data_IF_974060157197
#
_entry.id   IF_974060157197
#
_cell.length_a   1.000
_cell.length_b   1.000
_cell.length_c   1.000
_cell.angle_alpha   90.00
_cell.angle_beta   90.00
_cell.angle_gamma   90.00
#
_symmetry.space_group_name_H-M   'P 1'
#
loop_
_entity.id
_entity.type
_entity.pdbx_description
1 polymer ?
#
# COMPACT_ATOMS: atom_id res chain seq x y z
N UNK A 1 15.51 15.88 21.27
CA UNK A 1 15.89 14.60 20.37
C UNK A 1 14.03 14.25 20.13
N UNK A 2 14.31 14.10 18.56
CA UNK A 2 12.90 13.80 17.78
C UNK A 2 13.38 12.80 16.41
N UNK A 3 14.41 12.34 16.48
CA UNK A 3 14.86 11.58 15.19
C UNK A 3 13.86 10.17 15.37
N UNK A 4 13.50 9.80 15.73
CA UNK A 4 13.31 7.89 14.95
C UNK A 4 12.34 7.99 14.11
N UNK A 5 11.17 9.26 14.34
CA UNK A 5 10.03 9.11 13.68
C UNK A 5 10.50 10.08 12.00
N UNK A 6 10.70 10.63 12.32
CA UNK A 6 11.29 11.44 10.80
C UNK A 6 12.14 10.25 10.15
N UNK A 7 12.89 9.68 10.22
CA UNK A 7 13.44 9.00 9.79
C UNK A 7 13.30 7.60 8.38
N UNK A 8 11.81 7.43 9.49
CA UNK A 8 11.35 6.26 8.30
C UNK A 8 10.72 7.08 7.48
N UNK A 9 10.32 8.40 6.98
CA UNK A 9 9.30 8.80 6.11
C UNK A 9 11.07 9.81 5.34
N UNK A 10 11.69 10.04 5.51
CA UNK A 10 12.63 10.95 4.86
C UNK A 10 13.34 9.77 4.29
N UNK A 11 13.87 8.18 4.70
CA UNK A 11 14.20 7.12 3.72
C UNK A 11 13.25 7.01 2.36
N UNK A 12 11.86 6.55 2.31
CA UNK A 12 10.95 6.48 1.71
C UNK A 12 10.88 7.61 0.75
N UNK A 13 10.56 8.83 1.01
CA UNK A 13 11.05 10.02 0.35
C UNK A 13 11.86 10.62 -0.27
N UNK A 14 13.13 9.83 0.16
CA UNK A 14 14.36 10.26 -0.57
C UNK A 14 14.38 9.32 -1.36
N UNK A 15 14.05 7.74 -1.82
CA UNK A 15 14.15 6.60 -2.37
C UNK A 15 13.49 6.64 -3.20
N UNK A 16 12.42 7.58 -3.10
CA UNK A 16 11.33 8.19 -4.21
C UNK A 16 12.10 9.93 -5.13
N UNK A 17 12.96 10.30 -4.46
CA UNK A 17 13.24 11.75 -4.90
C UNK A 17 14.15 11.79 -5.70
N UNK A 18 15.60 10.38 -5.78
CA UNK A 18 15.98 10.29 -6.79
C UNK A 18 15.31 10.10 -8.02
N UNK A 19 14.52 10.07 -8.81
CA UNK A 19 13.38 9.69 -10.18
C UNK A 19 13.44 11.09 -10.79
N UNK A 20 14.14 12.39 -10.23
CA UNK A 20 14.24 13.12 -11.15
C UNK A 20 15.46 13.14 -12.39
N UNK A 21 14.99 12.64 -13.34
CA UNK A 21 15.50 13.02 -14.59
C UNK A 21 14.40 13.59 -15.88
N UNK A 22 15.12 14.68 -16.52
CA UNK A 22 13.89 15.26 -16.98
C UNK A 22 13.20 14.31 -18.39
N UNK A 23 12.29 13.81 -18.33
CA UNK A 23 11.34 13.31 -19.57
C UNK A 23 10.47 14.60 -19.62
N UNK A 24 10.93 15.14 -21.07
CA UNK A 24 9.84 16.06 -22.07
C UNK A 24 8.66 16.38 -21.72
N UNK A 25 8.06 17.55 -21.51
CA UNK A 25 6.80 18.38 -21.75
C UNK A 25 6.24 18.01 -23.04
N UNK A 26 4.80 17.32 -22.94
CA UNK A 26 3.57 17.04 -23.68
C UNK A 26 3.01 16.10 -22.95
N UNK A 27 1.74 16.67 -22.45
CA UNK A 27 0.57 17.19 -22.59
C UNK A 27 -1.12 17.06 -21.78
N UNK A 28 -1.48 18.14 -21.94
CA UNK A 28 -2.35 18.47 -20.43
C UNK A 28 -3.88 17.82 -20.90
N UNK A 29 -3.63 16.63 -21.64
CA UNK A 29 -4.94 16.03 -22.46
C UNK A 29 -5.16 14.71 -21.97
N UNK A 30 -4.66 14.30 -21.16
CA UNK A 30 -4.91 12.90 -21.23
C UNK A 30 -5.70 11.66 -20.07
N UNK A 31 -6.58 12.61 -19.05
CA UNK A 31 -7.54 12.36 -17.98
C UNK A 31 -8.72 12.12 -18.59
N UNK A 32 -8.80 12.30 -19.58
CA UNK A 32 -10.59 12.09 -20.25
C UNK A 32 -10.54 10.76 -21.13
N UNK A 33 -9.97 10.03 -21.45
CA UNK A 33 -9.92 9.03 -22.25
C UNK A 33 -9.62 7.45 -21.41
N UNK A 34 -10.48 7.38 -20.28
CA UNK A 34 -9.71 6.26 -19.62
C UNK A 34 -11.79 4.73 -20.17
N UNK A 35 -12.66 5.35 -21.03
CA UNK A 35 -13.42 4.68 -21.36
C UNK A 35 -13.63 4.59 -22.74
N UNK A 36 -13.37 4.02 -23.15
CA UNK A 36 -14.09 3.47 -24.84
C UNK A 36 -12.95 2.89 -25.66
N UNK A 37 -13.35 0.75 -25.23
CA UNK A 37 -13.08 -0.03 -26.23
C UNK A 37 -13.82 -1.06 -25.50
N UNK A 38 -15.24 -1.73 -26.06
CA UNK A 38 -15.91 -2.67 -25.87
C UNK A 38 -15.47 -3.67 -26.78
N UNK A 39 -15.18 -5.13 -26.62
CA UNK A 39 -15.08 -6.25 -27.50
C UNK A 39 -15.96 -7.06 -26.56
N UNK A 40 -16.60 -7.40 -27.00
CA UNK A 40 -17.88 -8.56 -26.10
C UNK A 40 -17.10 -9.83 -26.56
N UNK A 41 -16.72 -10.20 -24.92
CA UNK A 41 -16.66 -11.71 -24.66
C UNK A 41 -17.52 -12.01 -23.63
N UNK A 42 -18.61 -12.84 -22.91
CA UNK A 42 -19.08 -12.59 -21.33
C UNK A 42 -17.77 -11.75 -20.43
N UNK A 43 -18.14 -11.22 -20.12
CA UNK A 43 -17.52 -10.45 -19.29
C UNK A 43 -18.06 -10.29 -17.67
N UNK A 44 -17.68 -11.74 -16.54
CA UNK A 44 -18.21 -11.63 -15.47
C UNK A 44 -18.22 -10.43 -14.53
N UNK A 45 -19.14 -10.15 -14.81
CA UNK A 45 -20.15 -8.54 -14.15
C UNK A 45 -18.80 -8.31 -12.90
N UNK A 46 -17.88 -8.66 -12.00
CA UNK A 46 -17.01 -7.88 -11.51
C UNK A 46 -16.21 -7.08 -12.35
N UNK A 47 -15.89 -7.21 -13.56
CA UNK A 47 -14.84 -6.30 -14.41
C UNK A 47 -16.06 -5.21 -14.44
N UNK A 48 -16.87 -4.82 -14.35
CA UNK A 48 -17.53 -4.00 -14.48
C UNK A 48 -17.72 -2.75 -13.29
N UNK A 49 -17.17 -2.74 -12.37
CA UNK A 49 -17.22 -2.60 -11.08
C UNK A 49 -15.45 -2.12 -10.44
N UNK A 50 -15.05 -3.51 -10.81
CA UNK A 50 -13.53 -3.13 -10.04
C UNK A 50 -12.47 -3.41 -10.87
N UNK A 51 -12.00 -2.43 -11.39
CA UNK A 51 -10.23 -2.33 -12.65
C UNK A 51 -9.30 -3.44 -12.33
N UNK A 52 -9.40 -4.29 -13.54
CA UNK A 52 -8.68 -5.57 -12.93
C UNK A 52 -7.04 -5.03 -13.26
N UNK A 53 -6.28 -3.90 -12.96
CA UNK A 53 -5.48 -3.15 -13.38
C UNK A 53 -5.19 -1.96 -12.15
N UNK A 54 -6.25 -2.63 -11.01
CA UNK A 54 -6.31 -1.68 -9.69
C UNK A 54 -4.84 -0.64 -9.46
N UNK A 55 -4.20 -1.88 -9.36
CA UNK A 55 -2.76 -1.57 -8.70
C UNK A 55 -1.90 -0.03 -9.69
N UNK A 56 -2.27 -1.04 -10.91
CA UNK A 56 -1.10 0.07 -11.71
C UNK A 56 -1.88 1.93 -11.62
N UNK A 57 -3.32 1.63 -11.48
CA UNK A 57 -4.04 2.83 -11.70
C UNK A 57 -3.77 3.74 -9.82
N UNK A 58 -3.27 3.05 -8.65
CA UNK A 58 -2.95 3.59 -7.52
C UNK A 58 -1.77 4.17 -7.80
N UNK A 59 -0.76 3.51 -8.62
CA UNK A 59 0.21 3.80 -8.60
C UNK A 59 0.84 4.46 -9.53
N UNK A 60 0.20 5.23 -10.32
CA UNK A 60 0.03 6.34 -11.36
C UNK A 60 -0.43 7.39 -10.52
N UNK A 61 -1.65 7.30 -10.16
CA UNK A 61 -2.08 8.10 -9.17
C UNK A 61 -0.90 8.58 -7.88
N UNK A 62 -0.36 7.96 -8.02
CA UNK A 62 1.51 8.68 -6.83
C UNK A 62 2.17 9.25 -7.78
N UNK A 63 2.99 8.82 -8.87
CA UNK A 63 3.97 9.60 -9.37
C UNK A 63 3.70 10.53 -10.21
N UNK A 64 2.73 11.66 -9.99
CA UNK A 64 2.02 12.93 -10.36
C UNK A 64 3.27 13.68 -9.77
N UNK A 65 3.75 15.01 -11.08
CA UNK A 65 4.50 16.54 -10.44
C UNK A 65 3.60 17.09 -9.02
N UNK A 66 2.22 16.85 -9.45
CA UNK A 66 1.48 17.78 -8.89
C UNK A 66 0.31 17.17 -7.76
N UNK A 67 0.60 17.69 -6.30
CA UNK A 67 -0.06 16.84 -5.24
C UNK A 67 -1.40 16.87 -5.53
N UNK A 68 -2.13 18.26 -5.97
CA UNK A 68 -2.95 18.44 -6.01
C UNK A 68 -3.89 17.26 -6.81
N UNK A 69 -3.60 17.10 -8.02
CA UNK A 69 -3.77 15.90 -8.88
C UNK A 69 -3.87 14.59 -8.55
N UNK A 70 -3.19 14.38 -7.47
CA UNK A 70 -2.95 13.11 -7.26
C UNK A 70 -3.94 13.19 -5.98
N UNK A 71 -4.48 14.41 -5.33
CA UNK A 71 -5.33 14.02 -4.27
C UNK A 71 -6.86 13.23 -5.07
N UNK A 72 -7.13 14.51 -6.12
CA UNK A 72 -7.85 14.44 -6.71
C UNK A 72 -8.28 12.59 -7.99
N UNK A 73 -7.10 12.28 -8.07
CA UNK A 73 -6.89 10.59 -8.25
C UNK A 73 -7.38 9.87 -7.43
N UNK A 74 -6.67 9.68 -6.02
CA UNK A 74 -7.16 9.05 -5.04
C UNK A 74 -8.72 9.12 -4.54
N UNK A 75 -9.28 9.97 -4.30
CA UNK A 75 -10.18 10.46 -4.65
C UNK A 75 -11.48 9.50 -5.07
N UNK A 76 -10.97 10.14 -6.69
CA UNK A 76 -11.46 8.80 -8.10
C UNK A 76 -11.39 7.82 -7.36
N UNK A 77 -10.38 6.62 -7.64
CA UNK A 77 -10.55 5.42 -7.06
C UNK A 77 -11.15 5.44 -5.58
N UNK A 78 -11.37 6.17 -4.44
CA UNK A 78 -12.15 5.92 -3.62
C UNK A 78 -13.54 5.84 -3.96
N UNK A 79 -14.07 6.48 -4.73
CA UNK A 79 -15.25 6.32 -4.26
C UNK A 79 -15.83 5.36 -6.23
N UNK A 80 -14.61 4.64 -7.03
CA UNK A 80 -14.61 3.57 -7.30
C UNK A 80 -15.21 2.39 -6.58
N UNK A 81 -14.28 2.28 -5.44
CA UNK A 81 -13.93 0.98 -4.53
C UNK A 81 -15.27 1.41 -3.70
N UNK A 82 -15.59 2.54 -3.16
CA UNK A 82 -17.13 2.20 -2.52
C UNK A 82 -18.06 2.02 -3.13
N UNK A 83 -18.61 2.43 -4.72
CA UNK A 83 -19.45 1.70 -5.33
C UNK A 83 -19.44 0.17 -5.64
N UNK A 84 -18.18 -0.08 -6.16
CA UNK A 84 -17.82 -1.79 -5.87
C UNK A 84 -18.17 -2.74 -4.94
N UNK A 85 -17.81 -1.86 -3.70
CA UNK A 85 -18.56 -2.53 -2.47
C UNK A 85 -20.01 -2.56 -2.05
N UNK A 86 -20.46 -1.61 -2.45
CA UNK A 86 -22.02 -1.77 -2.51
C UNK A 86 -23.05 -2.82 -3.40
N UNK A 87 -22.36 -2.82 -4.62
CA UNK A 87 -22.87 -3.81 -5.92
C UNK A 87 -22.51 -5.37 -5.31
N UNK A 88 -21.14 -5.79 -4.75
CA UNK A 88 -20.63 -6.94 -4.42
C UNK A 88 -20.92 -7.12 -3.07
N UNK A 89 -21.94 -6.71 -2.13
CA UNK A 89 -22.37 -7.26 -1.02
C UNK A 89 -22.58 -8.78 -0.73
N UNK A 90 -22.87 -9.36 -2.04
CA UNK A 90 -23.45 -10.93 -1.58
C UNK A 90 -22.20 -11.69 -2.44
N UNK A 91 -20.94 -11.22 -2.63
CA UNK A 91 -20.19 -11.84 -3.71
C UNK A 91 -18.77 -11.98 -2.65
N UNK A 92 -18.59 -13.00 -1.37
CA UNK A 92 -17.22 -12.69 -0.80
C UNK A 92 -15.99 -12.35 -1.62
N UNK A 93 -15.98 -13.22 -2.97
CA UNK A 93 -14.43 -13.27 -3.20
C UNK A 93 -14.09 -12.00 -4.08
N UNK A 94 -15.50 -10.82 -4.27
CA UNK A 94 -15.25 -10.07 -5.41
C UNK A 94 -15.16 -8.77 -4.22
N UNK A 95 -15.39 -8.98 -2.54
CA UNK A 95 -15.06 -8.04 -1.32
C UNK A 95 -14.26 -7.96 -1.07
N UNK A 96 -13.21 -9.47 -0.98
CA UNK A 96 -11.83 -9.09 -0.79
C UNK A 96 -11.12 -8.50 -1.06
N UNK A 97 -11.07 -8.50 -2.62
CA UNK A 97 -10.31 -7.82 -3.58
C UNK A 97 -10.50 -6.11 -3.29
N UNK A 98 -11.89 -5.68 -2.92
CA UNK A 98 -12.37 -4.42 -2.61
C UNK A 98 -12.00 -4.02 -1.04
N UNK A 99 -12.22 -4.72 -0.55
CA UNK A 99 -11.24 -4.28 0.93
C UNK A 99 -9.78 -4.21 1.16
N UNK A 100 -9.07 -4.92 0.16
CA UNK A 100 -7.88 -5.27 0.18
C UNK A 100 -7.32 -3.88 -0.86
N UNK A 101 -8.23 -3.49 -1.83
CA UNK A 101 -7.38 -2.44 -2.30
C UNK A 101 -7.99 -1.04 -2.07
N UNK A 102 -8.88 -1.37 -1.05
CA UNK A 102 -9.27 -0.07 0.03
C UNK A 102 -8.39 0.19 0.41
N UNK A 103 -7.49 -0.77 1.51
CA UNK A 103 -6.34 -0.49 2.41
C UNK A 103 -5.34 -0.30 1.47
N UNK A 104 -4.67 -0.89 0.83
CA UNK A 104 -3.95 -0.48 -0.52
C UNK A 104 -3.48 1.44 -0.68
N UNK A 105 -4.92 1.57 -1.46
CA UNK A 105 -5.01 2.93 -1.52
C UNK A 105 -4.89 3.63 -0.08
N UNK A 106 -5.76 3.60 1.47
CA UNK A 106 -5.22 4.13 2.43
C UNK A 106 -3.36 3.94 2.55
N UNK A 107 -2.91 3.06 2.55
CA UNK A 107 -1.46 2.87 2.94
C UNK A 107 -0.70 3.98 1.79
N UNK A 108 -0.96 4.58 0.33
CA UNK A 108 -0.71 5.14 -0.46
C UNK A 108 -0.78 6.53 -0.57
N UNK A 109 -2.15 6.89 0.15
CA UNK A 109 -2.58 8.02 0.42
C UNK A 109 -1.66 8.37 1.49
N UNK A 110 -1.49 7.86 2.66
CA UNK A 110 -0.85 7.96 3.75
C UNK A 110 0.61 8.94 3.21
N UNK A 111 1.25 8.63 2.35
CA UNK A 111 2.57 9.34 1.82
C UNK A 111 2.39 10.03 1.13
N UNK A 112 0.87 9.97 0.05
CA UNK A 112 0.74 11.16 -0.35
C UNK A 112 0.65 12.69 0.87
N UNK A 113 0.09 12.20 1.97
CA UNK A 113 -0.05 13.24 2.85
C UNK A 113 0.77 13.89 3.65
N UNK A 114 1.61 12.79 4.09
CA UNK A 114 3.68 12.84 4.63
C UNK A 114 4.40 13.93 3.54
N UNK A 115 4.63 14.07 1.93
CA UNK A 115 5.11 14.52 1.16
C UNK A 115 4.35 15.70 1.18
N UNK A 116 2.90 15.81 1.89
CA UNK A 116 2.69 17.36 1.64
C UNK A 116 2.88 18.17 2.31
N UNK A 117 3.88 19.66 1.45
CA UNK A 117 4.32 20.35 2.44
C UNK A 117 3.55 21.54 3.04
N UNK A 118 2.49 21.76 2.22
CA UNK A 118 0.89 22.39 2.70
C UNK A 118 0.70 22.21 4.09
N UNK A 119 1.13 20.95 4.73
CA UNK A 119 0.28 20.43 6.08
C UNK A 119 1.19 20.38 6.92
N UNK A 120 0.95 21.04 8.19
CA UNK A 120 1.82 20.82 9.50
C UNK A 120 1.71 19.47 9.53
N UNK A 121 2.40 18.84 10.81
CA UNK A 121 2.52 17.37 11.39
C UNK A 121 1.65 17.03 12.42
N UNK A 122 0.71 18.27 12.72
CA UNK A 122 -0.61 17.78 13.37
C UNK A 122 -1.48 17.52 12.55
N UNK A 123 -1.63 18.52 11.11
CA UNK A 123 -2.54 17.88 10.30
C UNK A 123 -2.26 16.87 9.55
N UNK A 124 -1.12 16.40 9.22
CA UNK A 124 -0.97 15.31 8.65
C UNK A 124 -0.73 13.43 9.77
N UNK A 125 -1.25 14.05 10.96
CA UNK A 125 -1.24 12.90 11.64
C UNK A 125 -2.83 12.90 11.99
N UNK A 126 -3.79 13.87 11.74
CA UNK A 126 -5.49 13.70 11.97
C UNK A 126 -5.33 13.01 10.43
N UNK A 127 -4.76 13.92 9.29
CA UNK A 127 -5.24 12.88 8.10
C UNK A 127 -5.01 11.39 8.15
N UNK A 128 -3.40 10.96 8.11
CA UNK A 128 -3.32 10.04 7.87
C UNK A 128 -3.93 8.45 9.10
N UNK A 129 -4.04 9.20 10.48
CA UNK A 129 -4.89 8.39 11.45
C UNK A 129 -6.30 8.00 10.74
N UNK A 130 -6.89 9.05 9.88
CA UNK A 130 -8.70 8.89 9.56
C UNK A 130 -8.08 7.92 8.67
N UNK A 131 -7.03 7.96 7.24
CA UNK A 131 -7.24 7.57 6.33
C UNK A 131 -7.07 5.82 6.23
N UNK A 132 -6.08 5.61 7.24
CA UNK A 132 -5.53 4.43 7.91
C UNK A 132 -6.27 3.63 8.96
N UNK A 133 -6.79 4.27 9.89
CA UNK A 133 -7.98 3.33 10.42
C UNK A 133 -9.42 2.76 9.92
N UNK A 134 -9.34 3.72 8.54
CA UNK A 134 -10.57 3.11 6.92
C UNK A 134 -10.00 1.98 6.59
N UNK A 135 -8.77 2.20 6.32
CA UNK A 135 -8.18 0.84 5.83
C UNK A 135 -7.95 -0.16 6.42
N UNK A 136 -8.00 -0.22 7.87
CA UNK A 136 -7.81 -1.30 8.69
C UNK A 136 -9.29 -1.75 9.12
N UNK A 137 -10.35 -0.97 8.84
CA UNK A 137 -11.91 -1.47 9.30
C UNK A 137 -11.93 -2.26 7.47
N UNK A 138 -11.54 -1.84 6.81
CA UNK A 138 -11.78 -2.85 5.50
C UNK A 138 -11.04 -4.24 5.63
N UNK A 139 -9.80 -4.42 5.90
CA UNK A 139 -8.70 -5.55 6.28
C UNK A 139 -9.61 -6.08 7.56
N UNK A 140 -10.35 -5.56 8.40
CA UNK A 140 -11.28 -6.38 9.49
C UNK A 140 -12.15 -7.50 9.17
N UNK A 141 -12.68 -6.54 7.76
CA UNK A 141 -14.21 -7.53 6.95
C UNK A 141 -13.91 -8.95 6.25
N UNK A 142 -12.59 -8.91 5.93
CA UNK A 142 -12.14 -9.96 5.50
C UNK A 142 -11.87 -11.28 6.15
N UNK A 143 -12.88 -12.33 6.50
CA UNK A 143 -12.75 -13.61 7.15
C UNK A 143 -11.77 -14.34 7.05
N UNK A 144 -11.66 -14.50 5.92
CA UNK A 144 -9.96 -15.73 5.49
C UNK A 144 -9.27 -14.47 5.31
N UNK A 145 -8.71 -14.19 6.46
CA UNK A 145 -7.29 -13.28 5.74
C UNK A 145 -6.41 -14.18 5.88
N UNK A 146 -5.26 -14.24 4.89
CA UNK A 146 -4.42 -15.13 4.58
C UNK A 146 -2.98 -14.56 4.28
N UNK A 147 -1.82 -15.31 4.20
CA UNK A 147 -0.68 -14.40 4.15
C UNK A 147 0.05 -13.33 3.45
N UNK A 148 -1.23 -13.32 2.42
CA UNK A 148 -1.38 -11.64 1.51
C UNK A 148 -2.12 -10.70 2.07
N UNK A 149 -3.28 -10.98 3.24
CA UNK A 149 -3.81 -9.73 3.67
C UNK A 149 -2.74 -9.24 5.43
N UNK A 150 -2.34 -10.62 5.72
CA UNK A 150 -1.73 -10.17 6.70
C UNK A 150 -0.39 -9.10 6.40
N UNK A 151 0.43 -9.35 4.97
CA UNK A 151 1.19 -8.62 4.57
C UNK A 151 0.64 -7.01 4.76
N UNK A 152 -0.51 -6.63 4.08
CA UNK A 152 -1.13 -5.77 3.71
C UNK A 152 -1.31 -4.85 5.04
N UNK A 153 -1.94 -5.66 6.09
CA UNK A 153 -2.10 -5.60 7.06
C UNK A 153 -0.69 -4.92 8.14
N UNK A 154 0.27 -5.61 8.25
CA UNK A 154 1.20 -5.34 8.68
C UNK A 154 1.74 -3.80 8.13
N UNK A 155 1.81 -3.62 7.21
CA UNK A 155 2.34 -1.94 6.31
C UNK A 155 0.98 -1.26 7.40
N UNK A 156 -0.50 -1.39 7.24
CA UNK A 156 -1.25 -0.36 7.77
C UNK A 156 -0.64 0.18 9.30
N UNK A 157 -0.26 -1.51 9.99
CA UNK A 157 -0.03 -1.09 11.49
C UNK A 157 1.22 -0.24 11.32
N UNK A 158 2.06 -0.41 10.35
CA UNK A 158 3.24 0.44 10.86
C UNK A 158 2.98 1.57 10.29
N UNK A 159 2.12 2.02 9.69
CA UNK A 159 1.60 3.59 9.18
C UNK A 159 0.88 4.38 10.61
N UNK A 160 0.50 3.32 11.81
CA UNK A 160 -0.05 4.02 13.16
C UNK A 160 0.81 4.59 13.64
N UNK A 161 2.14 4.60 13.33
CA UNK A 161 3.35 4.80 14.41
C UNK A 161 3.37 6.37 14.39
N UNK A 162 2.90 6.68 12.99
CA UNK A 162 2.75 8.00 12.83
C UNK A 162 1.95 8.96 14.19
N UNK A 163 1.17 8.81 14.32
CA UNK A 163 -0.01 9.28 14.81
C UNK A 163 -0.16 8.56 16.69
N UNK A 164 0.43 6.98 17.12
CA UNK A 164 0.75 6.14 18.09
C UNK A 164 1.35 7.60 19.31
N UNK A 165 0.41 7.99 20.24
CA UNK A 165 1.56 8.54 21.56
C UNK A 165 2.60 7.10 21.97
N UNK A 166 3.66 7.92 22.69
CA UNK A 166 4.56 7.24 23.04
C UNK A 166 4.53 5.90 23.85
N UNK A 167 3.35 5.88 24.90
CA UNK A 167 3.02 5.49 26.15
C UNK A 167 2.58 3.61 25.50
N UNK A 168 2.01 3.99 24.09
CA UNK A 168 1.05 3.00 23.73
C UNK A 168 2.21 1.93 22.28
N UNK A 169 3.09 2.77 22.08
CA UNK A 169 4.14 2.41 21.19
C UNK A 169 4.30 0.55 21.20
N UNK A 170 4.88 0.47 22.69
CA UNK A 170 4.75 -1.40 22.78
C UNK A 170 4.44 -1.90 22.48
N UNK A 171 2.88 -1.74 22.78
CA UNK A 171 1.37 -2.65 22.32
C UNK A 171 1.52 -2.73 20.30
N UNK A 172 1.47 -1.26 20.11
CA UNK A 172 1.88 -1.10 18.60
C UNK A 172 2.80 -2.26 18.20
N UNK A 173 4.07 -2.25 18.45
CA UNK A 173 4.91 -3.27 18.19
C UNK A 173 4.52 -5.15 18.12
N UNK A 174 4.08 -4.92 19.30
CA UNK A 174 3.47 -6.67 19.52
C UNK A 174 2.41 -6.35 18.29
N UNK A 175 1.44 -5.83 18.34
CA UNK A 175 0.49 -5.96 17.26
C UNK A 175 1.36 -6.21 15.94
N UNK A 176 2.12 -5.24 15.52
CA UNK A 176 2.93 -5.47 13.98
C UNK A 176 3.26 -6.57 14.17
N UNK A 177 4.03 -6.85 14.88
CA UNK A 177 4.90 -8.36 14.78
C UNK A 177 3.76 -9.81 14.72
N UNK A 178 2.83 -9.45 15.50
CA UNK A 178 1.62 -10.88 15.02
C UNK A 178 1.44 -10.45 13.78
N UNK A 179 0.66 -9.03 12.97
CA UNK A 179 0.39 -9.56 11.94
C UNK A 179 1.99 -10.12 11.04
N UNK A 180 3.00 -9.34 11.28
CA UNK A 180 3.99 -10.09 10.62
C UNK A 180 4.57 -11.47 10.34
N UNK A 181 4.45 -12.11 11.82
CA UNK A 181 3.84 -13.57 12.11
C UNK A 181 3.01 -14.41 11.16
N UNK A 182 1.78 -14.01 11.08
CA UNK A 182 0.47 -14.58 10.47
C UNK A 182 0.79 -14.44 9.03
N UNK A 183 1.63 -13.14 8.48
CA UNK A 183 1.90 -12.84 7.31
C UNK A 183 2.84 -14.52 6.08
N UNK A 184 3.69 -14.76 7.62
CA UNK A 184 4.46 -15.68 6.81
C UNK A 184 3.92 -17.07 7.43
N UNK A 185 2.89 -17.29 7.81
CA UNK A 185 1.93 -18.72 7.63
C UNK A 185 1.60 -18.98 6.05
N UNK A 186 1.76 -19.98 5.72
CA UNK A 186 1.49 -20.58 4.27
C UNK A 186 2.27 -19.74 3.10
N UNK A 187 2.84 -18.47 3.75
CA UNK A 187 3.54 -17.22 3.34
C UNK A 187 5.07 -17.43 2.28
N UNK A 188 5.55 -18.69 2.15
CA UNK A 188 6.71 -19.00 1.95
C UNK A 188 6.89 -18.85 0.20
N UNK A 189 5.75 -18.48 -0.57
CA UNK A 189 5.84 -18.38 -1.82
C UNK A 189 4.95 -16.93 -1.90
N UNK A 190 5.11 -16.24 -0.84
CA UNK A 190 4.44 -15.01 -0.79
C UNK A 190 5.74 -13.56 -0.73
N UNK A 191 5.82 -13.01 -1.65
CA UNK A 191 7.08 -11.88 -2.03
C UNK A 191 6.61 -10.66 -1.41
N UNK A 192 5.43 -10.58 -0.64
CA UNK A 192 5.04 -9.55 -0.02
C UNK A 192 5.19 -9.51 1.44
N UNK A 193 4.68 -10.90 1.77
CA UNK A 193 5.09 -11.21 3.00
C UNK A 193 6.86 -11.56 3.16
N UNK A 194 7.75 -11.53 2.54
CA UNK A 194 8.86 -11.42 3.08
C UNK A 194 9.74 -9.70 3.07
N UNK A 195 8.88 -8.99 2.00
CA UNK A 195 8.84 -7.49 1.63
C UNK A 195 8.88 -6.89 3.09
N UNK A 196 7.38 -7.14 3.22
CA UNK A 196 7.08 -6.69 4.88
C UNK A 196 7.82 -6.75 6.11
N UNK A 197 8.27 -7.98 6.22
CA UNK A 197 9.32 -8.62 7.22
C UNK A 197 10.49 -7.82 7.23
N UNK A 198 11.07 -7.79 5.99
CA UNK A 198 12.53 -6.86 5.39
C UNK A 198 12.20 -5.58 5.87
N UNK A 199 10.57 -4.76 5.52
CA UNK A 199 11.22 -3.15 5.59
C UNK A 199 11.02 -3.31 7.02
N UNK A 200 9.71 -4.00 7.88
CA UNK A 200 9.59 -3.53 9.13
C UNK A 200 11.36 -3.70 9.99
N UNK A 201 11.87 -5.31 9.88
CA UNK A 201 13.23 -5.34 10.05
C UNK A 201 14.03 -3.40 9.85
N UNK A 202 14.19 -3.51 8.76
CA UNK A 202 14.94 -2.72 8.19
C UNK A 202 14.59 -1.26 9.08
N UNK A 203 13.35 -1.00 9.66
CA UNK A 203 13.46 0.67 9.79
C UNK A 203 13.42 0.69 11.61
N UNK A 204 13.59 -0.86 12.48
CA UNK A 204 13.08 -1.18 13.56
C UNK A 204 14.93 -0.75 14.23
N UNK A 205 14.32 -0.03 15.19
CA UNK A 205 16.20 0.72 15.73
C UNK A 205 16.92 -0.72 16.56
N UNK A 206 17.76 -0.51 15.93
CA UNK A 206 19.06 -1.90 16.41
C UNK A 206 18.69 -2.36 17.70
N UNK A 207 18.77 -1.14 19.03
CA UNK A 207 18.02 -1.58 20.45
C UNK A 207 17.12 -2.07 20.21
N UNK A 208 15.98 -2.35 19.34
CA UNK A 208 15.21 -3.30 19.99
C UNK A 208 15.18 -4.64 18.48
N UNK A 209 16.10 -4.55 18.35
CA UNK A 209 16.70 -5.90 17.48
C UNK A 209 16.68 -5.70 15.71
N UNK A 210 16.19 -4.58 15.56
CA UNK A 210 16.34 -4.52 13.65
C UNK A 210 17.35 -4.50 12.81
N UNK A 211 17.24 -4.27 12.16
CA UNK A 211 18.28 -4.40 10.82
C UNK A 211 19.02 -5.42 10.69
N UNK A 212 18.46 -6.96 11.29
CA UNK A 212 19.81 -7.86 11.12
C UNK A 212 19.08 -9.11 9.83
N UNK A 213 18.07 -8.85 9.64
CA UNK A 213 17.17 -9.93 8.68
C UNK A 213 17.06 -9.39 7.62
N UNK A 214 16.72 -7.87 7.51
CA UNK A 214 16.30 -7.47 6.29
C UNK A 214 17.19 -7.81 4.73
N UNK A 215 18.03 -7.47 4.45
CA UNK A 215 19.12 -7.86 3.63
C UNK A 215 18.28 -9.59 3.26
N UNK A 216 18.65 -10.57 4.02
CA UNK A 216 18.51 -11.62 3.84
C UNK A 216 16.97 -12.27 3.30
N UNK A 217 15.81 -11.53 4.02
CA UNK A 217 14.56 -11.40 3.32
C UNK A 217 14.25 -11.00 2.31
N UNK A 218 14.71 -9.64 1.65
CA UNK A 218 14.98 -9.30 0.94
C UNK A 218 15.20 -10.33 -0.41
N UNK A 219 16.58 -10.37 -0.13
CA UNK A 219 17.03 -11.67 -1.19
C UNK A 219 16.18 -13.13 -1.39
N UNK A 220 15.82 -13.53 -0.48
CA UNK A 220 14.44 -14.24 -0.31
C UNK A 220 12.98 -14.05 -1.15
N UNK A 221 12.53 -12.75 -1.14
CA UNK A 221 11.46 -12.35 -1.48
C UNK A 221 12.11 -12.04 -3.10
N UNK A 222 13.06 -11.66 -3.78
CA UNK A 222 13.20 -11.52 -5.31
C UNK A 222 13.55 -13.14 -5.84
N UNK A 223 13.91 -14.20 -5.15
CA UNK A 223 13.93 -15.60 -5.64
C UNK A 223 12.79 -16.11 -6.16
N UNK A 224 11.77 -15.29 -5.46
CA UNK A 224 10.92 -16.15 -5.33
C UNK A 224 9.45 -15.56 -6.62
N UNK A 225 9.33 -17.05 -7.47
CA UNK A 225 8.48 -17.03 -8.50
C UNK A 225 7.15 -17.07 -8.21
N UNK A 226 6.65 -15.79 -8.03
CA UNK A 226 4.98 -15.46 -7.82
C UNK A 226 4.29 -16.08 -8.76
N UNK A 227 3.15 -16.75 -8.72
CA UNK A 227 1.79 -17.46 -9.33
C UNK A 227 0.99 -16.76 -9.18
N UNK A 228 0.57 -15.29 -10.17
CA UNK A 228 -0.44 -15.05 -10.26
C UNK A 228 -1.36 -15.55 -11.18
N UNK A 229 -2.52 -15.52 -10.77
CA UNK A 229 -3.89 -16.39 -11.55
C UNK A 229 -4.60 -15.16 -11.84
N UNK A 230 -5.13 -14.12 -11.31
CA UNK A 230 -6.01 -13.29 -11.59
C UNK A 230 -5.42 -11.75 -11.55
N UNK A 231 -5.68 -11.42 -12.86
CA UNK A 231 -4.96 -9.50 -12.80
C UNK A 231 -5.30 -8.77 -12.14
N UNK A 232 -6.42 -8.88 -10.86
CA UNK A 232 -6.39 -8.06 -9.78
C UNK A 232 -5.60 -8.37 -8.84
N UNK A 233 -5.02 -9.84 -8.86
CA UNK A 233 -4.13 -10.07 -7.47
C UNK A 233 -3.11 -8.86 -7.56
N UNK A 234 -2.67 -8.71 -6.43
CA UNK A 234 -1.79 -7.63 -5.94
C UNK A 234 -0.27 -8.68 -6.27
N UNK A 235 0.41 -7.30 -7.14
CA UNK A 235 2.19 -7.48 -7.77
C UNK A 235 3.13 -6.80 -7.15
N UNK A 236 2.59 -5.79 -6.09
CA UNK A 236 3.44 -4.74 -4.93
C UNK A 236 4.35 -5.53 -4.58
N UNK A 237 5.43 -4.52 -4.41
CA UNK A 237 6.64 -5.06 -3.30
C UNK A 237 7.60 -5.42 -4.26
N UNK A 238 7.70 -6.59 -5.08
CA UNK A 238 8.72 -6.74 -6.12
C UNK A 238 9.47 -5.83 -6.64
N UNK A 239 8.89 -4.86 -7.49
CA UNK A 239 9.29 -3.21 -7.85
C UNK A 239 10.23 -2.95 -7.39
N UNK A 240 9.68 -2.78 -6.00
CA UNK A 240 10.23 -1.45 -5.40
C UNK A 240 11.58 -2.40 -4.56
N UNK A 241 11.99 -4.05 -4.24
CA UNK A 241 12.53 -4.42 -3.68
C UNK A 241 13.90 -4.45 -4.66
N UNK A 242 13.73 -4.31 -6.17
CA UNK A 242 14.46 -4.14 -7.48
C UNK A 242 15.13 -2.95 -7.46
N UNK A 243 14.11 -1.88 -6.47
CA UNK A 243 14.75 -0.58 -6.44
C UNK A 243 15.77 -0.56 -5.50
N UNK A 244 15.35 -1.02 -4.61
CA UNK A 244 16.77 -1.10 -2.86
C UNK A 244 18.06 -1.53 -3.40
N UNK A 245 17.95 -2.50 -4.92
CA UNK A 245 19.43 -2.98 -4.92
C UNK A 245 20.42 -2.33 -5.84
N UNK A 246 19.53 -1.52 -6.58
CA UNK A 246 20.32 -0.78 -7.75
C UNK A 246 20.56 0.64 -7.69
#
# INVERSE_FOLDING_TARGET
MSSSNSIFIELELLLNKNFLSPIGVRSKFFILFIFLTTICLSQDNSEKFLPLNIEEIIEQCYTSQNINNEYTCMKEITGILEQAEKEFINTSKSLYYVYYWKAYLSYKHSFLILKNNDLNEQEKKVKIKNIIEKGLEGLNNIENKNSETYSLLALLISMKYIYTPRQNILQLMNENKKALEFSMIDGENNTRAYYVNASYDFYTPKQYGGGKKAESLLLKAISIKEKIRLPIEPKWGKKRILKTFN
#
